data_IF_966411003460
#
_entry.id   IF_966411003460
#
_cell.length_a   1.000
_cell.length_b   1.000
_cell.length_c   1.000
_cell.angle_alpha   90.00
_cell.angle_beta   90.00
_cell.angle_gamma   90.00
#
_symmetry.space_group_name_H-M   'P 1'
#
loop_
_entity.id
_entity.type
_entity.pdbx_description
1 polymer ?
#
# COMPACT_ATOMS: atom_id res chain seq x y z
N UNK A 1 22.23 25.37 22.68
CA UNK A 1 20.96 26.78 22.74
C UNK A 1 20.73 26.81 20.79
N UNK A 2 19.85 26.38 20.37
CA UNK A 2 19.23 26.75 19.30
C UNK A 2 17.94 27.71 19.42
N UNK A 3 18.24 28.98 18.66
CA UNK A 3 17.24 29.83 18.28
C UNK A 3 16.26 29.67 17.38
N UNK A 4 14.78 29.08 18.38
CA UNK A 4 13.58 28.88 17.54
C UNK A 4 13.67 30.38 16.68
N UNK A 5 13.90 30.41 15.26
CA UNK A 5 13.46 31.51 14.19
C UNK A 5 12.01 31.40 14.03
N UNK A 6 10.95 31.65 15.23
CA UNK A 6 10.24 31.86 15.07
C UNK A 6 9.35 33.17 14.06
N UNK A 7 8.93 32.63 12.89
CA UNK A 7 8.27 33.30 11.29
C UNK A 7 6.84 34.18 11.73
N UNK A 8 6.48 35.29 12.20
CA UNK A 8 4.98 35.76 12.65
C UNK A 8 4.94 35.58 11.51
N UNK A 9 4.82 36.17 10.13
CA UNK A 9 3.48 36.21 9.12
C UNK A 9 3.11 35.15 8.18
N UNK A 10 3.58 33.63 8.69
CA UNK A 10 2.88 32.75 7.85
C UNK A 10 2.67 31.58 8.82
N UNK A 11 2.81 31.37 10.14
CA UNK A 11 2.46 30.45 10.77
C UNK A 11 3.60 29.65 10.93
N UNK A 12 4.27 28.65 9.97
CA UNK A 12 5.17 28.00 9.61
C UNK A 12 6.16 27.75 9.94
N UNK A 13 7.02 26.84 10.48
CA UNK A 13 8.61 26.89 10.69
C UNK A 13 9.08 26.42 9.87
N UNK A 14 10.49 26.39 9.51
CA UNK A 14 11.19 25.91 8.76
C UNK A 14 11.10 23.87 8.26
N UNK A 15 11.29 23.53 9.93
CA UNK A 15 10.80 22.10 9.90
C UNK A 15 9.36 21.69 9.23
N UNK A 16 8.77 22.36 9.34
CA UNK A 16 7.33 21.84 9.11
C UNK A 16 6.86 22.43 7.66
N UNK A 17 7.97 23.08 7.56
CA UNK A 17 8.43 23.22 5.45
C UNK A 17 8.96 22.09 5.09
N UNK A 18 10.13 21.70 5.56
CA UNK A 18 10.48 20.47 5.25
C UNK A 18 9.67 19.41 5.21
N UNK A 19 8.89 18.87 6.40
CA UNK A 19 8.20 17.96 6.49
C UNK A 19 6.92 18.27 5.53
N UNK A 20 6.24 18.85 4.72
CA UNK A 20 5.41 19.23 4.13
C UNK A 20 6.06 18.67 2.77
N UNK A 21 7.08 19.58 2.28
CA UNK A 21 7.78 19.38 1.40
C UNK A 21 8.33 17.82 1.36
N UNK A 22 8.62 17.41 2.07
CA UNK A 22 8.90 15.47 1.81
C UNK A 22 7.82 14.98 1.74
N UNK A 23 6.51 15.00 2.54
CA UNK A 23 5.85 14.35 2.29
C UNK A 23 4.74 14.67 0.88
N UNK A 24 4.94 15.67 0.26
CA UNK A 24 4.73 15.68 -1.18
C UNK A 24 5.60 15.06 -2.13
N UNK A 25 6.87 15.19 -1.67
CA UNK A 25 7.80 14.22 -2.38
C UNK A 25 7.73 12.59 -2.45
N UNK A 26 7.39 11.97 -1.29
CA UNK A 26 6.81 10.81 -0.83
C UNK A 26 5.63 10.38 -1.93
N UNK A 27 4.52 11.04 -1.97
CA UNK A 27 3.62 11.10 -2.32
C UNK A 27 3.53 11.25 -4.23
N UNK A 28 4.60 11.38 -4.37
CA UNK A 28 5.09 11.52 -5.71
C UNK A 28 5.98 10.61 -6.18
N UNK A 29 6.55 10.46 -5.11
CA UNK A 29 7.54 8.68 -5.16
C UNK A 29 6.66 7.47 -5.33
N UNK A 30 5.63 7.72 -4.79
CA UNK A 30 4.62 6.61 -4.35
C UNK A 30 3.97 6.16 -5.93
N UNK A 31 3.23 7.17 -6.89
CA UNK A 31 2.74 7.31 -7.70
C UNK A 31 2.00 7.90 -8.03
N UNK A 32 1.22 8.10 -9.31
CA UNK A 32 -0.33 8.78 -9.35
C UNK A 32 -1.25 8.49 -8.76
N UNK A 33 -1.18 9.29 -7.79
CA UNK A 33 -2.48 9.42 -6.77
C UNK A 33 -3.94 10.43 -7.23
N UNK A 34 -4.85 10.45 -6.94
CA UNK A 34 -5.98 11.27 -7.48
C UNK A 34 -5.82 12.40 -7.20
N UNK A 35 -5.27 12.50 -5.83
CA UNK A 35 -5.17 14.09 -5.37
C UNK A 35 -3.62 14.57 -5.71
N UNK A 36 -3.14 14.00 -6.67
CA UNK A 36 -1.40 14.67 -7.10
C UNK A 36 -1.80 16.36 -7.92
N UNK A 37 -2.57 16.13 -8.23
CA UNK A 37 -3.19 17.47 -8.87
C UNK A 37 -3.49 18.48 -7.74
N UNK A 38 -4.12 18.27 -6.52
CA UNK A 38 -5.16 19.68 -5.81
C UNK A 38 -4.06 19.30 -5.01
N UNK A 39 -2.94 18.71 -4.29
CA UNK A 39 -1.91 18.32 -3.69
C UNK A 39 -0.70 19.87 -4.32
N UNK A 40 -0.83 19.60 -5.55
CA UNK A 40 0.37 20.23 -6.24
C UNK A 40 -0.12 21.96 -6.35
N UNK A 41 -1.53 21.87 -6.34
CA UNK A 41 -2.46 23.62 -6.65
C UNK A 41 -2.23 23.86 -4.96
N UNK A 42 -2.41 22.93 -3.68
CA UNK A 42 -2.48 23.66 -2.68
C UNK A 42 -0.78 23.87 -2.04
N UNK A 43 0.15 23.26 -2.58
CA UNK A 43 1.81 23.98 -2.42
C UNK A 43 1.85 25.11 -3.29
N UNK A 44 0.97 25.17 -4.48
CA UNK A 44 1.33 26.38 -5.21
C UNK A 44 0.27 27.97 -4.47
N UNK A 45 -0.41 27.57 -4.22
CA UNK A 45 -1.52 28.57 -2.93
C UNK A 45 -0.56 28.79 -1.69
N UNK A 46 0.04 27.64 -1.00
CA UNK A 46 0.89 27.78 0.28
C UNK A 46 2.20 28.69 -0.21
N UNK A 47 2.62 28.41 -1.48
CA UNK A 47 4.16 29.33 -1.82
C UNK A 47 3.88 30.55 -1.96
N UNK A 48 2.69 30.84 -2.46
CA UNK A 48 1.99 32.62 -2.30
C UNK A 48 2.10 32.82 -0.99
N UNK A 49 2.19 32.49 0.22
CA UNK A 49 1.89 32.60 1.06
C UNK A 49 2.73 32.65 2.17
N UNK A 50 4.54 32.66 1.47
CA UNK A 50 5.63 32.39 2.37
C UNK A 50 6.85 33.35 1.72
N UNK A 51 6.82 33.48 3.35
CA UNK A 51 7.83 35.14 2.82
C UNK A 51 9.47 34.59 2.01
N UNK A 52 10.27 35.78 1.12
CA UNK A 52 11.45 35.16 0.11
C UNK A 52 12.11 34.36 0.62
N UNK A 53 12.69 34.45 2.11
CA UNK A 53 13.41 33.35 2.80
C UNK A 53 13.04 32.34 2.53
N UNK A 54 11.91 31.88 3.04
CA UNK A 54 11.33 30.50 3.02
C UNK A 54 11.26 29.66 1.71
N UNK A 55 10.92 30.67 1.00
CA UNK A 55 10.69 30.17 -0.69
C UNK A 55 12.71 29.67 -1.14
N UNK A 56 12.69 30.51 -0.94
CA UNK A 56 14.63 30.20 -0.71
C UNK A 56 15.45 29.05 -0.41
N UNK A 57 14.41 28.44 0.88
CA UNK A 57 14.76 27.71 1.52
C UNK A 57 13.81 26.37 1.07
N UNK A 58 12.93 26.64 0.59
CA UNK A 58 11.86 25.16 -0.10
C UNK A 58 12.92 24.77 -1.46
N UNK A 59 13.31 26.01 -2.23
CA UNK A 59 13.78 25.93 -3.69
C UNK A 59 15.36 25.34 -3.48
N UNK A 60 15.95 25.33 -2.36
CA UNK A 60 16.88 24.68 -2.26
C UNK A 60 16.85 22.79 -1.60
N UNK A 61 15.65 22.29 -1.19
CA UNK A 61 15.27 21.11 -0.81
C UNK A 61 15.59 20.35 -1.84
N UNK A 62 15.49 20.42 -3.29
CA UNK A 62 14.99 19.21 -4.02
C UNK A 62 16.96 18.54 -4.35
N UNK A 63 18.06 19.53 -3.69
CA UNK A 63 19.54 19.54 -3.67
C UNK A 63 20.39 18.33 -2.77
N UNK A 64 19.14 18.30 -1.38
CA UNK A 64 19.60 17.45 -0.40
C UNK A 64 18.46 16.67 0.02
N UNK A 65 17.23 16.41 -0.21
CA UNK A 65 16.10 15.80 0.12
C UNK A 65 15.16 15.34 -1.25
N UNK A 66 15.55 14.09 -1.79
CA UNK A 66 14.69 13.75 -2.50
C UNK A 66 14.13 12.21 -2.21
N UNK A 67 12.75 11.93 -2.64
CA UNK A 67 12.25 10.66 -2.46
C UNK A 67 12.59 9.78 -3.75
N UNK A 68 13.40 8.46 -3.63
CA UNK A 68 13.31 7.70 -4.79
C UNK A 68 11.82 7.02 -5.01
N UNK A 69 11.56 7.15 -6.16
CA UNK A 69 10.54 6.70 -6.80
C UNK A 69 10.54 5.00 -6.98
N UNK A 70 10.01 4.57 -6.51
CA UNK A 70 9.23 3.02 -6.78
C UNK A 70 8.75 3.00 -7.83
N UNK A 71 8.59 1.18 -8.20
CA UNK A 71 7.49 1.14 -9.29
C UNK A 71 6.07 1.73 -9.05
N UNK A 72 5.64 2.09 -10.16
CA UNK A 72 4.13 2.86 -10.16
C UNK A 72 3.42 1.96 -11.18
N UNK A 73 2.36 1.80 -11.04
CA UNK A 73 1.03 1.52 -12.27
C UNK A 73 0.80 2.14 -13.22
N UNK A 74 1.52 1.63 -14.23
CA UNK A 74 1.23 2.41 -15.76
C UNK A 74 0.37 2.99 -16.52
N UNK A 75 -0.93 2.63 -15.80
CA UNK A 75 -2.20 3.27 -15.74
C UNK A 75 -2.67 4.82 -15.52
N UNK A 76 -2.51 5.63 -16.44
CA UNK A 76 -3.35 6.61 -15.90
C UNK A 76 -3.89 6.46 -14.42
N UNK A 77 -3.90 6.80 -13.62
CA UNK A 77 -4.29 6.91 -12.11
C UNK A 77 -5.78 6.65 -12.52
N UNK A 78 -6.57 6.47 -11.26
CA UNK A 78 -8.03 6.40 -11.23
C UNK A 78 -8.03 7.99 -11.39
N UNK A 79 -9.50 7.82 -11.98
CA UNK A 79 -10.35 9.29 -12.76
C UNK A 79 -10.23 9.95 -11.71
N UNK A 80 -10.10 11.19 -11.35
CA UNK A 80 -10.44 11.93 -10.64
C UNK A 80 -12.15 11.71 -10.29
N UNK A 81 -12.86 11.70 -11.38
CA UNK A 81 -14.20 11.88 -10.73
C UNK A 81 -14.63 10.21 -10.70
N UNK A 82 -13.83 8.87 -10.61
CA UNK A 82 -14.42 7.67 -10.05
C UNK A 82 -13.95 8.17 -8.46
N UNK A 83 -13.02 8.09 -8.01
CA UNK A 83 -12.49 8.87 -7.17
C UNK A 83 -13.60 9.60 -5.85
N UNK A 84 -13.75 11.10 -6.30
CA UNK A 84 -14.76 11.30 -6.26
C UNK A 84 -16.25 11.03 -5.83
N UNK A 85 -16.42 10.17 -6.68
CA UNK A 85 -17.41 9.25 -6.26
C UNK A 85 -17.54 8.41 -5.51
N UNK A 86 -16.53 7.71 -5.34
CA UNK A 86 -16.59 7.01 -4.32
C UNK A 86 -16.18 7.54 -3.02
N UNK A 87 -15.52 8.50 -2.99
CA UNK A 87 -15.23 9.08 -1.69
C UNK A 87 -16.84 9.76 -1.44
N UNK A 88 -17.85 10.21 -2.01
CA UNK A 88 -18.72 10.51 -1.46
C UNK A 88 -19.91 9.61 -1.41
N UNK A 89 -19.82 8.29 -2.05
CA UNK A 89 -20.55 6.91 -1.97
C UNK A 89 -19.63 6.52 -0.13
N UNK A 90 -18.68 6.42 0.55
CA UNK A 90 -18.04 6.03 1.53
C UNK A 90 -18.67 7.10 2.52
N UNK A 91 -18.38 8.38 2.08
CA UNK A 91 -18.80 9.41 3.42
C UNK A 91 -20.31 9.24 3.70
N UNK A 92 -20.99 9.13 2.98
CA UNK A 92 -22.38 9.28 2.66
C UNK A 92 -23.47 7.30 2.85
N UNK A 93 -22.72 6.69 2.75
CA UNK A 93 -23.17 5.33 3.02
C UNK A 93 -24.14 4.94 1.40
N UNK A 94 -23.43 5.31 0.72
CA UNK A 94 -23.99 5.34 -0.40
C UNK A 94 -24.33 3.83 -1.47
N UNK A 95 -25.25 3.24 -1.69
CA UNK A 95 -24.72 2.03 -2.46
C UNK A 95 -24.53 2.89 -3.79
N UNK A 96 -23.41 2.09 -4.75
CA UNK A 96 -22.86 2.17 -6.19
C UNK A 96 -22.99 1.29 -7.08
N UNK A 97 -23.39 1.83 -8.31
CA UNK A 97 -22.59 0.68 -9.39
C UNK A 97 -21.68 0.62 -9.77
N UNK A 98 -20.38 0.00 -9.80
CA UNK A 98 -19.12 0.10 -10.94
C UNK A 98 -18.68 -0.94 -11.80
N UNK A 99 -18.13 -0.58 -12.84
CA UNK A 99 -17.77 -1.12 -14.09
C UNK A 99 -16.25 -1.06 -13.25
N UNK A 100 -16.23 -2.47 -12.96
CA UNK A 100 -14.48 -3.47 -12.42
C UNK A 100 -13.74 -4.27 -14.08
N UNK A 101 -12.55 -4.27 -14.17
CA UNK A 101 -11.82 -4.85 -15.02
C UNK A 101 -10.58 -5.73 -14.09
N UNK A 102 -11.09 -7.30 -14.03
CA UNK A 102 -10.49 -8.56 -13.05
C UNK A 102 -9.53 -9.14 -13.89
N UNK A 103 -7.98 -8.05 -13.37
CA UNK A 103 -7.09 -8.72 -14.22
C UNK A 103 -6.64 -10.64 -13.99
N UNK A 104 -7.63 -10.74 -13.03
CA UNK A 104 -7.10 -12.37 -13.03
C UNK A 104 -8.17 -13.03 -13.81
N UNK A 105 -9.35 -12.51 -14.35
CA UNK A 105 -10.09 -13.38 -15.40
C UNK A 105 -10.03 -12.76 -16.56
N UNK A 106 -9.59 -11.66 -16.83
CA UNK A 106 -9.61 -10.57 -17.71
C UNK A 106 -10.78 -10.19 -18.01
N UNK A 107 -11.92 -10.02 -17.15
CA UNK A 107 -13.01 -10.16 -17.88
C UNK A 107 -13.23 -8.14 -17.24
N UNK A 108 -14.43 -7.52 -17.57
CA UNK A 108 -15.08 -6.56 -17.13
C UNK A 108 -16.20 -7.02 -16.82
N UNK A 109 -16.83 -6.63 -15.50
CA UNK A 109 -18.03 -6.71 -14.99
C UNK A 109 -18.90 -5.69 -14.42
N UNK A 110 -20.10 -5.44 -14.19
CA UNK A 110 -20.69 -4.45 -13.34
C UNK A 110 -20.94 -5.11 -11.78
N UNK A 111 -20.41 -4.27 -10.88
CA UNK A 111 -20.75 -4.40 -9.17
C UNK A 111 -21.80 -3.06 -8.80
N UNK A 112 -22.43 -3.63 -7.92
CA UNK A 112 -23.56 -3.24 -6.78
C UNK A 112 -22.79 -3.55 -5.58
N UNK A 113 -22.40 -2.55 -5.20
CA UNK A 113 -21.15 -2.63 -3.79
C UNK A 113 -21.68 -1.37 -3.10
N UNK A 114 -22.10 -2.05 -1.74
CA UNK A 114 -21.44 -0.90 -0.63
C UNK A 114 -20.69 -0.41 -0.18
N UNK A 115 -19.55 0.76 -0.68
CA UNK A 115 -18.05 0.96 -0.37
C UNK A 115 -18.42 1.43 1.30
N UNK A 116 -17.23 0.66 1.47
CA UNK A 116 -16.68 0.83 3.41
C UNK A 116 -15.65 1.56 3.52
N UNK A 117 -14.25 1.36 2.98
CA UNK A 117 -13.48 2.33 2.98
C UNK A 117 -12.26 2.73 1.74
N UNK A 118 -12.15 3.12 1.80
CA UNK A 118 -10.82 3.89 0.71
C UNK A 118 -9.50 3.46 1.33
N UNK A 119 -8.40 2.65 1.16
CA UNK A 119 -7.19 2.47 1.65
C UNK A 119 -6.14 3.04 0.63
N UNK A 120 -5.11 3.58 1.03
CA UNK A 120 -4.08 3.89 0.20
C UNK A 120 -3.02 2.14 0.81
N UNK A 121 -2.50 1.52 -0.13
CA UNK A 121 -1.34 0.68 0.58
C UNK A 121 -0.55 0.49 -1.09
N UNK A 122 0.67 -0.04 -0.76
CA UNK A 122 1.76 -0.68 -1.77
C UNK A 122 1.68 0.43 -3.37
N UNK A 123 1.27 1.69 -3.26
CA UNK A 123 1.41 2.76 -4.14
C UNK A 123 0.30 2.28 -5.16
N UNK A 124 -1.06 2.08 -4.55
CA UNK A 124 -1.94 1.65 -5.28
C UNK A 124 -3.11 2.01 -4.05
N UNK A 125 -4.43 2.84 -4.76
CA UNK A 125 -5.83 3.52 -4.07
C UNK A 125 -6.67 2.06 -4.07
N UNK A 126 -7.25 1.57 -3.14
CA UNK A 126 -8.07 0.44 -2.90
C UNK A 126 -9.59 0.82 -1.87
N UNK A 127 -10.32 0.07 -2.49
CA UNK A 127 -11.75 0.01 -2.15
C UNK A 127 -12.30 -1.44 -1.47
N UNK A 128 -12.25 -1.12 -0.47
CA UNK A 128 -13.01 -1.99 0.65
C UNK A 128 -14.31 -1.61 0.33
N UNK A 129 -15.21 -2.59 -0.33
CA UNK A 129 -16.89 -2.65 -0.33
C UNK A 129 -17.22 -4.15 0.38
N UNK A 130 -18.91 -4.35 0.78
CA UNK A 130 -19.73 -5.03 0.28
C UNK A 130 -20.46 -5.02 -0.77
N UNK A 131 -20.42 -6.46 -1.33
CA UNK A 131 -20.23 -7.10 -2.45
C UNK A 131 -21.63 -7.76 -1.95
N UNK A 132 -23.07 -7.33 -2.58
CA UNK A 132 -24.59 -8.22 -1.66
C UNK A 132 -24.53 -9.53 -2.46
N UNK A 133 -24.12 -9.34 -3.81
CA UNK A 133 -24.19 -10.41 -4.69
C UNK A 133 -23.73 -11.73 -4.13
N UNK A 134 -22.24 -11.64 -3.40
CA UNK A 134 -21.15 -12.39 -2.82
C UNK A 134 -21.53 -12.46 -1.28
N UNK A 135 -22.43 -12.14 -0.63
CA UNK A 135 -22.59 -11.65 0.54
C UNK A 135 -21.32 -11.53 1.48
N UNK A 136 -20.26 -10.72 0.96
CA UNK A 136 -18.84 -11.05 1.36
C UNK A 136 -18.47 -9.31 0.96
N UNK A 137 -17.52 -8.89 2.10
CA UNK A 137 -16.78 -7.75 1.78
C UNK A 137 -15.39 -7.83 0.67
N UNK A 138 -15.01 -7.07 -0.53
CA UNK A 138 -13.88 -7.37 -1.32
C UNK A 138 -13.31 -6.22 -1.26
N UNK A 139 -12.08 -6.50 -1.68
CA UNK A 139 -10.53 -5.30 -2.06
C UNK A 139 -10.66 -5.31 -3.71
N UNK A 140 -11.23 -3.95 -3.95
CA UNK A 140 -11.10 -3.51 -5.66
C UNK A 140 -10.13 -2.57 -5.19
N UNK A 141 -8.99 -2.69 -6.69
CA UNK A 141 -7.89 -1.47 -6.47
C UNK A 141 -8.73 -0.77 -7.73
N UNK A 142 -8.50 0.74 -7.34
CA UNK A 142 -9.36 1.98 -7.85
C UNK A 142 -8.89 2.48 -9.24
N UNK A 143 -7.96 1.97 -9.47
CA UNK A 143 -7.13 1.97 -11.12
C UNK A 143 -7.67 1.15 -11.79
N UNK A 144 -8.32 -0.12 -11.21
CA UNK A 144 -9.67 -1.15 -12.36
C UNK A 144 -10.74 -0.77 -12.88
N UNK A 145 -11.22 0.53 -11.91
CA UNK A 145 -12.33 0.99 -11.89
C UNK A 145 -13.12 1.88 -12.95
N UNK A 146 -13.48 1.42 -13.93
CA UNK A 146 -13.69 2.22 -15.27
C UNK A 146 -14.96 3.18 -15.21
N UNK A 147 -15.64 3.16 -14.60
CA UNK A 147 -17.06 3.75 -14.30
C UNK A 147 -17.47 3.58 -12.60
N UNK A 148 -18.16 4.47 -12.07
CA UNK A 148 -19.11 4.58 -11.19
C UNK A 148 -20.22 5.35 -10.93
N UNK A 149 -21.32 5.12 -10.41
CA UNK A 149 -22.74 5.54 -10.59
C UNK A 149 -23.37 5.24 -9.05
N UNK A 150 -23.39 6.59 -8.95
CA UNK A 150 -24.48 6.69 -7.31
C UNK A 150 -25.33 6.18 -7.35
N UNK A 151 -25.88 4.76 -6.25
CA UNK A 151 -27.79 4.78 -6.31
C UNK A 151 -28.38 6.11 -5.16
N UNK A 152 -29.27 5.79 -5.30
CA UNK A 152 -30.26 6.36 -4.47
C UNK A 152 -30.23 6.04 -3.32
N UNK A 153 -30.07 4.61 -3.24
CA UNK A 153 -30.25 4.28 -1.92
C UNK A 153 -29.02 3.76 -0.99
N UNK A 154 -29.10 4.29 0.34
CA UNK A 154 -28.38 4.11 1.02
C UNK A 154 -28.33 2.70 2.13
N UNK A 155 -27.13 2.42 2.60
CA UNK A 155 -27.15 0.65 3.14
C UNK A 155 -26.12 1.75 4.70
N UNK A 156 -26.59 -0.06 5.33
CA UNK A 156 -25.78 0.43 7.03
C UNK A 156 -24.97 -0.69 6.93
N UNK A 157 -23.46 -0.25 6.99
CA UNK A 157 -22.23 -1.19 7.41
C UNK A 157 -23.18 -2.36 8.21
N UNK A 158 -22.51 -3.80 7.80
CA UNK A 158 -23.00 -4.69 8.72
C UNK A 158 -21.82 -5.14 10.10
N UNK A 159 -20.80 -4.61 9.27
CA UNK A 159 -19.54 -4.93 10.11
C UNK A 159 -19.28 -3.54 10.57
N UNK A 160 -18.05 -3.25 11.93
CA UNK A 160 -17.69 -2.17 11.95
C UNK A 160 -16.21 -2.89 11.78
N UNK A 161 -15.51 -2.11 10.46
CA UNK A 161 -14.10 -2.58 10.04
C UNK A 161 -13.20 -1.94 10.67
N UNK A 162 -12.17 -2.51 11.15
CA UNK A 162 -11.31 -2.41 12.50
C UNK A 162 -10.71 -1.68 11.59
N UNK A 163 -9.36 -0.85 12.37
CA UNK A 163 -9.02 0.29 11.76
C UNK A 163 -7.74 0.11 10.69
N UNK A 164 -7.35 -1.17 11.21
CA UNK A 164 -6.39 -2.05 9.89
C UNK A 164 -6.78 -3.19 9.33
N UNK A 165 -7.39 -2.33 7.72
CA UNK A 165 -8.27 -3.65 7.21
C UNK A 165 -7.20 -4.99 6.64
N UNK A 166 -5.63 -4.54 6.63
CA UNK A 166 -4.96 -5.23 6.14
C UNK A 166 -4.59 -5.76 7.33
N UNK A 167 -4.95 -6.09 8.40
CA UNK A 167 -3.89 -6.26 9.50
C UNK A 167 -3.39 -8.40 9.59
N UNK A 168 -3.84 -8.72 8.81
CA UNK A 168 -3.78 -9.69 8.20
C UNK A 168 -2.84 -10.38 7.36
N UNK A 169 -2.10 -9.26 6.92
CA UNK A 169 -1.45 -9.33 5.07
C UNK A 169 -0.34 -8.79 5.02
N UNK A 170 0.51 -9.23 4.36
CA UNK A 170 1.93 -8.34 3.79
C UNK A 170 1.10 -7.15 2.35
N UNK A 171 0.27 -7.93 1.82
CA UNK A 171 -0.60 -7.08 0.88
C UNK A 171 -1.56 -6.44 1.46
N UNK A 172 -2.27 -6.59 0.41
CA UNK A 172 -4.11 -6.06 0.75
C UNK A 172 -4.82 -7.08 0.68
N UNK A 173 -4.70 -7.87 1.57
CA UNK A 173 -5.83 -9.24 1.41
C UNK A 173 -6.61 -8.90 2.89
N UNK A 174 -7.51 -9.95 2.51
CA UNK A 174 -8.53 -9.83 4.26
C UNK A 174 -9.06 -11.29 4.56
N UNK A 175 -8.31 -11.97 4.32
CA UNK A 175 -8.69 -13.53 4.52
C UNK A 175 -8.02 -13.90 5.88
N UNK A 176 -7.57 -15.07 5.99
CA UNK A 176 -7.77 -15.37 7.18
C UNK A 176 -5.95 -15.58 7.60
N UNK A 177 -5.96 -15.19 9.09
CA UNK A 177 -4.45 -15.64 9.36
C UNK A 177 -4.10 -16.94 9.73
N UNK A 178 -2.98 -16.80 9.46
CA UNK A 178 -2.38 -18.59 10.13
C UNK A 178 -0.85 -18.48 10.12
N UNK A 179 -0.17 -18.95 11.02
CA UNK A 179 0.43 -18.90 11.63
C UNK A 179 1.64 -19.35 10.86
N UNK A 180 3.08 -18.53 10.51
CA UNK A 180 3.87 -18.55 9.19
C UNK A 180 5.55 -18.50 10.23
N UNK A 181 6.08 -19.69 9.65
CA UNK A 181 7.77 -19.48 10.57
C UNK A 181 9.07 -19.42 8.91
N UNK A 182 9.26 -18.46 8.89
CA UNK A 182 10.26 -18.52 8.28
C UNK A 182 11.79 -18.30 8.74
N UNK A 183 12.62 -19.22 8.52
CA UNK A 183 13.88 -19.24 8.97
C UNK A 183 15.03 -18.54 7.93
N UNK A 184 15.49 -17.54 7.78
CA UNK A 184 16.70 -16.57 7.45
C UNK A 184 18.04 -17.36 7.67
N UNK A 185 18.87 -17.43 6.59
CA UNK A 185 20.16 -17.86 6.90
C UNK A 185 20.87 -16.68 7.88
N UNK A 186 22.39 -16.60 8.25
CA UNK A 186 23.02 -15.48 8.63
C UNK A 186 23.62 -14.18 8.01
N UNK A 187 23.29 -14.49 6.50
CA UNK A 187 23.65 -13.74 6.05
C UNK A 187 22.78 -12.68 5.84
N UNK A 188 21.70 -12.62 6.07
CA UNK A 188 20.21 -11.90 5.73
C UNK A 188 19.50 -11.46 7.31
N UNK A 189 19.71 -11.95 7.83
CA UNK A 189 19.33 -12.23 9.62
C UNK A 189 19.53 -10.43 9.88
N UNK A 190 20.32 -10.14 9.52
CA UNK A 190 20.92 -8.31 10.40
C UNK A 190 19.72 -7.49 9.31
N UNK A 191 19.31 -7.93 8.37
CA UNK A 191 18.75 -7.24 7.39
C UNK A 191 16.80 -6.92 7.77
N UNK A 192 16.62 -8.55 8.12
CA UNK A 192 15.39 -9.34 8.48
C UNK A 192 15.35 -8.44 10.06
N UNK A 193 15.77 -8.33 10.75
CA UNK A 193 16.14 -7.58 12.00
C UNK A 193 15.70 -6.65 12.67
N UNK A 194 16.22 -5.35 11.20
CA UNK A 194 16.33 -3.78 11.40
C UNK A 194 14.89 -4.10 10.89
N UNK A 195 14.13 -4.61 10.41
CA UNK A 195 12.80 -3.79 10.31
C UNK A 195 11.62 -4.18 10.77
N UNK A 196 10.53 -3.99 10.72
CA UNK A 196 9.14 -4.39 11.08
C UNK A 196 8.05 -4.65 9.95
N UNK A 197 8.19 -5.81 9.89
CA UNK A 197 7.56 -6.42 8.75
C UNK A 197 5.94 -6.15 9.05
N UNK A 198 5.61 -6.97 9.92
CA UNK A 198 4.14 -7.33 10.27
C UNK A 198 4.08 -6.68 11.46
N UNK A 199 2.96 -6.39 12.54
CA UNK A 199 2.70 -5.94 13.51
C UNK A 199 2.92 -7.16 14.62
N UNK A 200 2.21 -8.22 13.97
CA UNK A 200 2.52 -9.47 14.53
C UNK A 200 3.85 -11.02 14.99
N UNK A 201 4.66 -9.96 14.19
CA UNK A 201 6.15 -10.64 14.18
C UNK A 201 6.90 -10.67 15.50
N UNK A 202 7.31 -11.95 15.44
CA UNK A 202 8.26 -12.19 16.57
C UNK A 202 9.50 -12.80 15.66
N UNK A 203 10.68 -12.28 16.44
CA UNK A 203 11.70 -13.02 15.87
C UNK A 203 12.87 -13.99 17.16
N UNK A 204 12.88 -14.84 16.37
CA UNK A 204 13.78 -15.81 17.46
C UNK A 204 15.40 -16.32 16.90
N UNK A 205 16.30 -16.26 17.62
CA UNK A 205 17.51 -16.32 16.97
C UNK A 205 17.61 -17.92 17.24
N UNK A 206 18.25 -18.79 15.87
CA UNK A 206 18.59 -19.92 15.56
C UNK A 206 19.89 -20.21 15.94
N UNK A 207 20.14 -21.76 15.51
CA UNK A 207 21.65 -22.00 15.61
C UNK A 207 22.38 -21.59 14.53
N UNK A 208 23.77 -21.52 14.24
CA UNK A 208 24.76 -20.89 14.17
C UNK A 208 24.71 -19.13 12.86
N UNK A 209 23.75 -18.74 13.92
CA UNK A 209 23.76 -17.42 13.61
C UNK A 209 22.47 -17.24 12.64
N UNK A 210 21.32 -18.02 12.32
CA UNK A 210 20.01 -18.51 11.64
C UNK A 210 19.22 -17.12 12.69
N UNK A 211 18.01 -16.75 12.12
CA UNK A 211 17.05 -15.88 12.28
C UNK A 211 15.95 -16.51 12.03
N UNK A 212 14.51 -16.81 12.75
CA UNK A 212 13.30 -17.38 12.89
C UNK A 212 12.50 -16.02 13.01
N UNK A 213 11.94 -15.77 11.85
CA UNK A 213 10.87 -14.86 11.59
C UNK A 213 9.51 -15.60 12.21
N UNK A 214 8.35 -15.46 13.23
CA UNK A 214 6.96 -15.76 13.01
C UNK A 214 6.21 -14.68 12.42
N UNK A 215 5.08 -14.91 11.94
CA UNK A 215 4.28 -13.90 11.44
C UNK A 215 3.20 -15.10 11.52
N UNK A 216 1.67 -13.88 11.75
CA UNK A 216 0.22 -14.22 12.02
C UNK A 216 -0.43 -13.59 10.55
N UNK A 217 -0.28 -14.03 9.72
CA UNK A 217 -0.58 -13.30 8.27
C UNK A 217 -1.65 -14.32 7.39
N UNK A 218 -2.48 -13.99 6.30
CA UNK A 218 -2.83 -14.71 5.31
C UNK A 218 -1.72 -15.15 4.61
N UNK A 219 -2.25 -16.58 3.78
CA UNK A 219 -1.53 -17.39 2.92
C UNK A 219 -1.75 -17.09 1.39
N UNK A 220 -1.19 -15.40 1.06
CA UNK A 220 -1.55 -15.11 -0.01
C UNK A 220 -0.53 -14.81 -1.15
N UNK A 221 -0.50 -14.44 -2.21
CA UNK A 221 0.75 -13.97 -3.06
C UNK A 221 1.66 -12.92 -2.32
N UNK A 222 1.08 -11.95 -1.95
CA UNK A 222 2.14 -10.82 -0.80
C UNK A 222 3.17 -11.52 0.12
N UNK A 223 2.66 -12.32 0.88
CA UNK A 223 3.31 -13.55 1.14
C UNK A 223 4.59 -14.10 0.62
N UNK A 224 3.83 -14.66 -0.18
CA UNK A 224 5.03 -15.84 -1.17
C UNK A 224 6.05 -15.00 -2.27
N UNK A 225 5.90 -13.96 -2.85
CA UNK A 225 6.17 -13.16 -3.43
C UNK A 225 7.82 -12.49 -2.02
N UNK A 226 7.10 -12.09 -1.51
CA UNK A 226 7.94 -11.73 -0.37
C UNK A 226 8.92 -12.73 -0.05
N UNK A 227 8.91 -13.86 0.42
CA UNK A 227 9.61 -15.01 0.67
C UNK A 227 10.73 -14.98 -0.53
N UNK A 228 10.04 -15.38 -1.43
CA UNK A 228 11.31 -15.72 -2.92
C UNK A 228 11.75 -14.70 -3.54
N UNK A 229 11.40 -13.14 -2.91
CA UNK A 229 12.34 -12.18 -2.77
C UNK A 229 13.63 -12.25 -2.11
N UNK A 230 13.60 -13.07 -1.08
CA UNK A 230 15.20 -13.62 -0.42
C UNK A 230 15.88 -14.79 -1.20
N UNK A 231 15.38 -15.10 -2.39
CA UNK A 231 15.91 -16.43 -2.70
C UNK A 231 16.32 -17.27 -2.28
N UNK A 232 17.62 -18.07 -2.02
CA UNK A 232 17.94 -19.15 -1.11
C UNK A 232 18.44 -18.80 0.47
N UNK A 233 17.78 -17.79 0.79
CA UNK A 233 18.25 -17.31 1.98
C UNK A 233 17.24 -17.24 3.25
N UNK A 234 16.27 -17.91 2.66
CA UNK A 234 14.77 -17.46 3.21
C UNK A 234 14.37 -18.97 2.84
N UNK A 235 13.68 -19.91 4.23
CA UNK A 235 13.07 -21.35 4.34
C UNK A 235 12.02 -21.28 5.29
N UNK A 236 11.09 -21.52 4.34
CA UNK A 236 9.84 -21.75 5.14
C UNK A 236 9.84 -23.05 6.42
N UNK A 237 9.22 -23.01 7.67
CA UNK A 237 9.23 -23.73 8.44
C UNK A 237 7.63 -24.84 8.88
N UNK A 238 7.16 -23.16 8.72
CA UNK A 238 5.51 -24.03 8.81
C UNK A 238 4.58 -22.78 8.41
N UNK A 239 3.32 -23.46 7.72
CA UNK A 239 3.18 -24.63 7.54
C UNK A 239 3.57 -25.29 6.31
N UNK A 240 3.67 -26.67 6.41
CA UNK A 240 4.18 -27.34 4.88
C UNK A 240 3.45 -27.40 3.93
N UNK A 241 2.10 -26.95 4.26
CA UNK A 241 1.59 -26.70 2.76
C UNK A 241 1.95 -25.55 1.74
N UNK A 242 2.60 -23.93 2.51
CA UNK A 242 3.47 -22.78 2.11
C UNK A 242 4.64 -23.11 1.43
N UNK A 243 5.68 -24.20 1.96
CA UNK A 243 6.39 -24.68 1.85
C UNK A 243 6.60 -25.12 0.60
N UNK A 244 5.65 -26.47 0.46
CA UNK A 244 5.33 -26.98 -0.90
C UNK A 244 4.88 -25.96 -2.03
N UNK A 245 4.42 -25.39 -1.61
CA UNK A 245 3.79 -24.31 -2.63
C UNK A 245 4.89 -23.59 -3.54
N UNK A 246 5.68 -23.03 -2.22
CA UNK A 246 7.05 -22.71 -3.01
C UNK A 246 8.12 -22.97 -3.41
N UNK A 247 8.46 -24.38 -3.03
CA UNK A 247 9.42 -25.36 -3.95
C UNK A 247 8.46 -25.63 -5.16
N UNK A 248 7.41 -25.53 -5.36
CA UNK A 248 6.50 -25.70 -6.65
C UNK A 248 7.01 -24.39 -7.63
N UNK A 249 6.73 -23.31 -7.14
CA UNK A 249 6.99 -22.30 -8.10
C UNK A 249 8.67 -21.67 -7.89
N UNK A 250 9.15 -22.69 -7.25
CA UNK A 250 10.92 -22.55 -7.79
C UNK A 250 11.17 -23.75 -8.74
N UNK A 251 10.60 -24.35 -9.10
CA UNK A 251 11.16 -25.36 -9.76
C UNK A 251 10.32 -24.95 -10.91
N UNK A 252 9.46 -24.38 -11.03
CA UNK A 252 8.56 -24.06 -12.28
C UNK A 252 9.34 -22.69 -12.61
N UNK A 253 10.14 -22.01 -11.75
CA UNK A 253 11.47 -20.79 -12.19
C UNK A 253 12.27 -21.19 -12.98
N UNK A 254 12.78 -22.06 -12.42
CA UNK A 254 14.31 -23.06 -12.64
C UNK A 254 14.01 -23.81 -14.04
N UNK A 255 13.16 -23.67 -14.30
CA UNK A 255 12.18 -24.88 -15.68
C UNK A 255 12.65 -23.57 -16.89
N UNK A 256 12.33 -22.20 -16.40
CA UNK A 256 12.59 -20.90 -17.89
C UNK A 256 14.04 -20.99 -17.87
N UNK A 257 14.72 -20.86 -16.90
CA UNK A 257 16.30 -20.78 -17.13
C UNK A 257 16.96 -22.45 -17.69
N UNK A 258 17.29 -22.49 -19.34
CA UNK A 258 17.81 -23.26 -19.40
C UNK A 258 19.00 -23.58 -19.54
N UNK A 259 19.38 -24.60 -18.46
CA UNK A 259 21.27 -24.92 -18.37
C UNK A 259 21.93 -24.33 -19.56
N UNK A 260 22.66 -23.49 -19.37
CA UNK A 260 23.22 -22.50 -20.48
C UNK A 260 24.06 -23.18 -21.77
N UNK A 261 24.44 -22.58 -22.58
CA UNK A 261 24.67 -23.33 -23.83
C UNK A 261 26.36 -23.00 -23.99
#
# INVERSE_FOLDING_TARGET
>A
MGREISFRQTGFTLQELCALYLSRNLLEAVGATPFQRDLTLAFRRLEKLLTPRMRQFLDRLPGVLVAKRGPRTAAAGASSDVVGKLLEATLHYRASTMRYHSVSSGVERDYLVHPYRLTFAHGGLYLLAYVPAYKDVRTFAVDRIKAVSLEKQTFVPKERMEDEVFANSLGVNTGPAAKVEIEFEPRVAPYVRARVWHASQQLREGPGGTLVLSLNVCHDWALRSWILSWGPFARVRSPRALAAELRSDLRAALERYPQGE
#
